data_IF_703257376774
#
_entry.id   IF_703257376774
#
_cell.length_a   1.000
_cell.length_b   1.000
_cell.length_c   1.000
_cell.angle_alpha   90.00
_cell.angle_beta   90.00
_cell.angle_gamma   90.00
#
_symmetry.space_group_name_H-M   'P 1'
#
loop_
_entity.id
_entity.type
_entity.pdbx_description
1 polymer ?
#
# COMPACT_ATOMS: atom_id res chain seq x y z
N UNK A 1 -23.53 -18.19 -11.78
CA UNK A 1 -22.59 -16.82 -12.31
C UNK A 1 -21.65 -17.04 -11.98
N UNK A 2 -20.93 -17.09 -12.73
CA UNK A 2 -19.15 -17.38 -12.28
C UNK A 2 -18.55 -15.93 -11.12
N UNK A 3 -17.40 -16.37 -11.12
CA UNK A 3 -16.77 -15.57 -9.78
C UNK A 3 -16.58 -13.89 -10.68
N UNK A 4 -16.22 -13.85 -12.12
CA UNK A 4 -15.64 -12.60 -12.99
C UNK A 4 -16.73 -12.24 -13.20
N UNK A 5 -18.20 -12.67 -13.26
CA UNK A 5 -19.45 -12.08 -13.46
C UNK A 5 -19.80 -11.82 -12.25
N UNK A 6 -19.34 -12.09 -11.26
CA UNK A 6 -19.85 -11.63 -9.83
C UNK A 6 -18.99 -10.57 -9.18
N UNK A 7 -17.36 -10.62 -9.88
CA UNK A 7 -16.93 -9.18 -9.15
C UNK A 7 -17.60 -8.32 -9.87
N UNK A 8 -17.35 -7.96 -11.19
CA UNK A 8 -18.00 -7.52 -12.07
C UNK A 8 -19.58 -6.54 -11.71
N UNK A 9 -20.27 -7.68 -11.15
CA UNK A 9 -21.31 -7.28 -10.42
C UNK A 9 -20.89 -5.76 -9.47
N UNK A 10 -20.19 -6.09 -8.49
CA UNK A 10 -20.33 -5.75 -7.32
C UNK A 10 -19.58 -4.43 -7.65
N UNK A 11 -18.42 -4.26 -8.30
CA UNK A 11 -18.05 -3.17 -8.77
C UNK A 11 -19.08 -2.40 -9.79
N UNK A 12 -20.16 -2.24 -10.38
CA UNK A 12 -20.90 -1.62 -10.92
C UNK A 12 -22.30 -0.92 -9.92
N UNK A 13 -22.32 -2.14 -8.77
CA UNK A 13 -23.05 -2.02 -7.21
C UNK A 13 -22.16 -0.38 -6.60
N UNK A 14 -20.99 -0.61 -6.55
CA UNK A 14 -20.40 0.85 -6.09
C UNK A 14 -20.48 1.85 -6.75
N UNK A 15 -20.16 2.04 -8.25
CA UNK A 15 -20.32 3.26 -9.04
C UNK A 15 -21.67 3.84 -8.92
N UNK A 16 -22.69 3.14 -8.55
CA UNK A 16 -24.15 3.14 -8.49
C UNK A 16 -24.54 3.73 -6.97
N UNK A 17 -23.96 3.57 -6.14
CA UNK A 17 -24.04 4.67 -4.86
C UNK A 17 -24.08 5.86 -4.66
N UNK A 18 -25.01 6.23 -3.81
CA UNK A 18 -24.97 7.51 -3.30
C UNK A 18 -23.66 8.03 -2.49
N UNK A 19 -22.90 9.16 -2.73
CA UNK A 19 -21.93 9.70 -1.86
C UNK A 19 -22.04 9.45 -0.33
N UNK A 20 -23.27 9.60 -0.12
CA UNK A 20 -23.58 9.33 1.66
C UNK A 20 -23.16 8.06 1.62
N UNK A 21 -23.41 7.07 1.31
CA UNK A 21 -23.44 5.36 1.57
C UNK A 21 -22.14 4.63 0.92
N UNK A 22 -21.22 5.73 0.10
CA UNK A 22 -19.84 5.47 -0.18
C UNK A 22 -19.11 4.77 0.98
N UNK A 23 -19.31 5.40 2.79
CA UNK A 23 -18.43 5.41 3.43
C UNK A 23 -19.38 3.97 4.30
N UNK A 24 -20.10 3.60 4.28
CA UNK A 24 -20.87 2.39 4.68
C UNK A 24 -20.56 1.50 4.22
N UNK A 25 -20.61 1.44 2.38
CA UNK A 25 -20.20 0.33 1.72
C UNK A 25 -18.60 -0.37 1.71
N UNK A 26 -17.58 1.04 2.11
CA UNK A 26 -16.37 1.11 2.02
C UNK A 26 -16.12 -0.11 3.02
N UNK A 27 -16.31 0.26 4.19
CA UNK A 27 -16.31 -0.32 5.94
C UNK A 27 -16.60 -1.76 6.03
N UNK A 28 -17.71 -2.27 4.79
CA UNK A 28 -18.54 -3.23 4.82
C UNK A 28 -17.14 -3.80 3.93
N UNK A 29 -17.13 -3.80 2.95
CA UNK A 29 -16.12 -4.13 1.80
C UNK A 29 -14.89 -5.23 2.69
N UNK A 30 -14.05 -3.60 3.00
CA UNK A 30 -13.08 -4.29 3.85
C UNK A 30 -13.21 -5.57 5.01
N UNK A 31 -14.54 -5.10 5.68
CA UNK A 31 -14.39 -6.36 6.61
C UNK A 31 -14.79 -7.61 6.01
N UNK A 32 -15.60 -7.75 4.92
CA UNK A 32 -15.54 -8.73 3.42
C UNK A 32 -14.18 -9.14 3.71
N UNK A 33 -13.57 -8.63 3.13
CA UNK A 33 -12.37 -8.61 2.48
C UNK A 33 -10.87 -9.22 3.57
N UNK A 34 -11.48 -9.00 4.56
CA UNK A 34 -10.47 -9.37 5.88
C UNK A 34 -11.38 -10.24 6.98
N UNK A 35 -12.17 -10.97 6.36
CA UNK A 35 -13.21 -11.99 7.05
C UNK A 35 -12.53 -13.20 7.70
N UNK A 36 -11.64 -13.81 6.90
CA UNK A 36 -10.81 -14.94 6.90
C UNK A 36 -9.54 -14.42 7.16
N UNK A 37 -9.15 -13.40 7.53
CA UNK A 37 -7.55 -13.39 8.25
C UNK A 37 -8.08 -12.39 8.91
N UNK A 38 -7.90 -13.19 10.36
CA UNK A 38 -7.49 -11.94 11.64
C UNK A 38 -6.08 -10.92 11.34
N UNK A 39 -5.23 -11.27 11.03
CA UNK A 39 -3.88 -10.67 10.98
C UNK A 39 -4.03 -9.51 9.82
N UNK A 40 -4.21 -9.82 8.58
CA UNK A 40 -5.05 -8.83 7.54
C UNK A 40 -6.05 -7.47 8.25
N UNK A 41 -7.19 -8.32 8.75
CA UNK A 41 -8.18 -7.16 9.78
C UNK A 41 -7.22 -6.39 10.55
N UNK A 42 -6.30 -7.00 11.34
CA UNK A 42 -5.63 -6.20 12.44
C UNK A 42 -4.92 -5.14 11.90
N UNK A 43 -3.74 -5.26 10.92
CA UNK A 43 -3.16 -4.76 9.83
C UNK A 43 -4.18 -3.40 9.44
N UNK A 44 -5.14 -3.36 8.76
CA UNK A 44 -6.15 -2.70 8.15
C UNK A 44 -6.65 -1.76 8.92
N UNK A 45 -6.96 -1.90 10.30
CA UNK A 45 -7.50 -1.33 11.24
C UNK A 45 -6.62 -0.69 12.11
N UNK A 46 -5.17 -0.64 11.43
CA UNK A 46 -4.29 -0.10 12.66
C UNK A 46 -4.15 1.20 12.04
N UNK A 47 -4.18 1.98 13.41
CA UNK A 47 -4.27 3.97 12.97
C UNK A 47 -2.26 3.80 12.07
N UNK A 48 -2.40 5.06 11.40
CA UNK A 48 -1.17 5.18 10.88
C UNK A 48 -0.48 5.73 12.02
N UNK A 49 0.64 5.39 12.44
CA UNK A 49 1.41 5.74 13.30
C UNK A 49 2.93 6.38 12.56
N UNK A 50 3.25 7.51 12.97
CA UNK A 50 4.48 8.14 12.58
C UNK A 50 5.32 7.95 13.63
N UNK A 51 6.25 6.81 13.29
CA UNK A 51 7.16 6.45 13.87
C UNK A 51 8.42 7.13 14.08
N UNK A 52 9.06 7.54 15.44
CA UNK A 52 10.19 8.23 15.58
C UNK A 52 11.50 8.14 14.64
N UNK A 53 12.06 8.47 13.28
CA UNK A 53 13.00 7.92 13.20
C UNK A 53 14.48 8.04 13.69
N UNK A 54 14.92 6.66 13.69
CA UNK A 54 16.63 6.45 14.42
C UNK A 54 17.61 7.82 13.83
N UNK A 55 18.22 8.13 14.82
CA UNK A 55 19.38 9.16 13.75
C UNK A 55 19.91 8.71 12.07
N UNK A 56 20.35 7.27 12.44
CA UNK A 56 20.56 6.32 11.41
C UNK A 56 19.44 6.59 10.34
N UNK A 57 18.30 6.22 10.18
CA UNK A 57 17.61 6.45 9.16
C UNK A 57 17.42 7.85 8.53
N UNK A 58 17.33 8.88 9.78
CA UNK A 58 17.37 10.10 9.40
C UNK A 58 18.87 10.10 8.36
N UNK A 59 19.54 10.20 8.67
CA UNK A 59 20.74 10.28 7.67
C UNK A 59 21.04 9.82 6.87
N UNK A 60 20.34 8.74 6.74
CA UNK A 60 20.37 8.01 5.21
C UNK A 60 19.39 8.66 4.52
N UNK A 61 18.15 9.20 5.03
CA UNK A 61 17.22 9.87 4.24
C UNK A 61 17.75 11.10 3.89
N UNK A 62 19.05 11.73 4.52
CA UNK A 62 19.51 13.15 4.16
C UNK A 62 20.13 12.61 2.84
N UNK A 63 21.23 11.62 3.08
CA UNK A 63 21.80 11.17 1.99
C UNK A 63 21.16 10.85 0.37
N UNK A 64 20.08 10.27 0.70
CA UNK A 64 19.32 10.11 -0.65
C UNK A 64 18.48 11.09 -1.14
N UNK A 65 17.74 12.18 -0.31
CA UNK A 65 17.69 13.50 -0.47
C UNK A 65 18.81 14.12 -1.74
N UNK A 66 20.55 14.10 -0.86
CA UNK A 66 21.38 15.15 -1.25
C UNK A 66 21.47 14.33 -2.85
N UNK A 67 21.29 13.10 -3.18
CA UNK A 67 21.59 12.97 -4.34
C UNK A 67 20.78 12.64 -5.04
N UNK A 68 19.33 12.70 -4.84
CA UNK A 68 18.55 13.40 -5.56
C UNK A 68 18.42 14.78 -6.00
N UNK A 69 19.10 15.15 -5.58
CA UNK A 69 19.06 16.86 -5.74
C UNK A 69 20.28 17.33 -6.46
N UNK A 70 22.00 16.69 -6.21
CA UNK A 70 22.78 16.31 -7.01
C UNK A 70 22.78 15.68 -8.45
N UNK A 71 21.50 15.19 -8.49
CA UNK A 71 21.44 14.15 -9.90
C UNK A 71 22.03 13.20 -10.35
N UNK A 72 22.49 12.49 -9.06
CA UNK A 72 23.12 11.31 -8.76
C UNK A 72 22.48 10.17 -8.43
N UNK A 73 21.32 9.56 -8.63
CA UNK A 73 20.45 8.47 -8.14
C UNK A 73 21.11 7.27 -8.50
N UNK A 74 20.78 6.17 -7.66
CA UNK A 74 21.45 5.16 -8.07
C UNK A 74 20.62 4.39 -9.22
N UNK A 75 21.12 3.57 -9.82
CA UNK A 75 19.33 2.48 -10.94
C UNK A 75 18.69 1.53 -10.04
N UNK A 76 18.04 1.60 -10.34
CA UNK A 76 16.82 0.44 -9.66
C UNK A 76 17.67 -1.26 -9.46
N UNK A 77 18.24 -1.54 -10.41
CA UNK A 77 18.66 -2.56 -10.82
C UNK A 77 20.49 -2.54 -9.93
N UNK A 78 20.94 -1.54 -9.53
CA UNK A 78 21.80 -1.37 -8.29
C UNK A 78 21.36 -1.29 -6.84
N UNK A 79 20.20 -0.59 -6.81
CA UNK A 79 19.68 -0.42 -5.34
C UNK A 79 19.46 -2.13 -5.05
N UNK A 80 18.78 -2.82 -5.80
CA UNK A 80 18.18 -3.90 -5.74
C UNK A 80 19.57 -5.12 -5.05
N UNK A 81 20.74 -5.01 -6.27
CA UNK A 81 22.04 -5.58 -5.40
C UNK A 81 22.83 -5.47 -4.23
N UNK A 82 22.29 -4.16 -4.11
CA UNK A 82 22.64 -3.50 -2.62
C UNK A 82 22.39 -4.15 -1.38
N UNK A 83 20.97 -4.39 -1.76
CA UNK A 83 20.07 -5.12 -0.59
C UNK A 83 20.15 -6.82 -0.69
N UNK A 84 20.41 -7.09 -1.49
CA UNK A 84 20.98 -8.39 -1.74
C UNK A 84 20.40 -9.18 -1.99
N UNK A 85 19.11 -8.92 -3.21
CA UNK A 85 18.15 -9.30 -3.81
C UNK A 85 18.87 -9.64 -5.93
N UNK A 86 18.36 -10.26 -6.25
CA UNK A 86 18.32 -10.38 -7.84
C UNK A 86 17.11 -9.00 -8.39
N UNK A 87 18.16 -8.05 -9.37
CA UNK A 87 17.17 -7.15 -9.68
C UNK A 87 15.84 -7.71 -10.66
N UNK A 88 14.61 -7.13 -10.06
CA UNK A 88 13.59 -7.53 -10.80
C UNK A 88 13.61 -7.62 -11.96
N UNK A 89 12.91 -8.69 -13.13
CA UNK A 89 12.79 -8.71 -14.81
C UNK A 89 12.20 -7.08 -15.24
#
# INVERSE_FOLDING_TARGET
>A
MSAIKRRERIHRLVDQLPEAELHAAERFLEFLATAENPVLRALWSAPEEEEPLTPEEAAALEEAYADLNSGQPIPDAELWRRLGHDPEP
#
